data_IF_612938857712
#
_entry.id   IF_612938857712
#
_cell.length_a   1.000
_cell.length_b   1.000
_cell.length_c   1.000
_cell.angle_alpha   90.00
_cell.angle_beta   90.00
_cell.angle_gamma   90.00
#
_symmetry.space_group_name_H-M   'P 1'
#
loop_
_entity.id
_entity.type
_entity.pdbx_description
1 polymer ?
#
# COMPACT_ATOMS: atom_id res chain seq x y z
N UNK A 1 21.24 -8.76 -4.12
CA UNK A 1 19.78 -8.42 -3.57
C UNK A 1 20.56 -7.51 -2.75
N UNK A 2 20.08 -5.98 -3.20
CA UNK A 2 20.17 -5.12 -2.26
C UNK A 2 18.42 -4.91 -1.47
N UNK A 3 18.33 -5.01 -0.04
CA UNK A 3 17.00 -4.95 0.04
C UNK A 3 17.33 -3.86 1.31
N UNK A 4 16.03 -3.33 0.74
CA UNK A 4 15.77 -2.07 1.98
C UNK A 4 15.77 -1.99 3.46
N UNK A 5 16.59 -1.13 4.13
CA UNK A 5 16.10 -1.17 5.37
C UNK A 5 14.33 -1.55 5.78
N UNK A 6 13.76 -1.63 6.44
CA UNK A 6 12.22 -1.61 6.59
C UNK A 6 11.82 -0.28 7.27
N UNK A 7 10.66 -0.04 6.58
CA UNK A 7 10.24 0.90 6.79
C UNK A 7 8.68 1.13 6.57
N UNK A 8 7.58 1.88 7.29
CA UNK A 8 6.66 1.76 8.04
C UNK A 8 5.76 2.70 6.64
N UNK A 9 4.75 1.73 5.85
CA UNK A 9 3.63 2.71 5.07
C UNK A 9 2.64 3.46 6.21
N UNK A 10 2.70 4.31 5.58
CA UNK A 10 1.33 5.41 6.35
C UNK A 10 0.91 6.17 5.86
N UNK A 11 -0.68 5.91 5.93
CA UNK A 11 -1.78 6.73 5.64
C UNK A 11 -2.52 8.07 6.55
N UNK A 12 -2.67 9.34 6.45
CA UNK A 12 -2.80 10.15 7.39
C UNK A 12 -4.74 10.30 7.09
N UNK A 13 -4.94 9.24 6.36
CA UNK A 13 -6.34 9.40 6.28
C UNK A 13 -7.14 8.78 7.24
N UNK A 14 -6.68 7.63 8.34
CA UNK A 14 -7.32 6.93 9.13
C UNK A 14 -7.11 6.49 10.51
N UNK A 15 -7.77 6.91 11.22
CA UNK A 15 -7.02 6.31 12.58
C UNK A 15 -6.57 5.05 12.82
N UNK A 16 -4.98 5.07 12.76
CA UNK A 16 -4.14 4.55 13.22
C UNK A 16 -4.02 3.73 11.80
N UNK A 17 -3.16 4.75 10.89
CA UNK A 17 -2.48 4.81 9.94
C UNK A 17 -1.48 4.14 9.55
N UNK A 18 -1.02 3.35 10.07
CA UNK A 18 0.16 2.27 9.37
C UNK A 18 -0.74 0.97 8.64
N UNK A 19 -0.27 0.89 7.70
CA UNK A 19 -0.39 -0.29 6.71
C UNK A 19 0.25 -1.50 7.44
N UNK A 20 -0.78 -2.25 7.74
CA UNK A 20 -0.73 -3.83 8.07
C UNK A 20 -1.17 -4.75 7.64
N UNK A 21 -0.59 -6.35 7.37
CA UNK A 21 -1.47 -7.51 7.15
C UNK A 21 -2.29 -7.60 8.28
N UNK A 22 -3.65 -8.10 8.62
CA UNK A 22 -4.43 -8.68 9.40
C UNK A 22 -4.68 -10.33 9.13
N UNK A 23 -4.75 -10.82 10.31
CA UNK A 23 -5.33 -12.56 10.24
C UNK A 23 -3.83 -13.39 10.83
N UNK A 24 -4.47 -14.58 11.07
CA UNK A 24 -3.13 -15.06 12.16
C UNK A 24 -2.23 -15.63 11.08
N UNK A 25 -2.27 -16.05 9.83
CA UNK A 25 -1.25 -17.25 9.30
C UNK A 25 -1.40 -15.98 7.58
N UNK A 26 0.04 -15.68 7.82
CA UNK A 26 0.64 -14.93 6.15
C UNK A 26 0.12 -13.86 5.96
N UNK A 27 -0.99 -12.93 6.74
CA UNK A 27 -1.55 -11.90 6.72
C UNK A 27 -2.59 -11.81 5.55
N UNK A 28 -3.92 -11.91 5.88
CA UNK A 28 -4.74 -12.43 4.60
C UNK A 28 -5.25 -11.21 3.66
N UNK A 29 -5.54 -9.74 4.53
CA UNK A 29 -5.87 -8.60 3.68
C UNK A 29 -5.17 -7.47 4.34
N UNK A 30 -4.67 -6.46 3.85
CA UNK A 30 -4.01 -4.99 3.90
C UNK A 30 -5.06 -4.20 4.40
N UNK A 31 -4.91 -3.29 5.78
CA UNK A 31 -5.64 -2.77 6.62
C UNK A 31 -4.87 -2.06 7.26
N UNK A 32 -5.32 -1.06 7.97
CA UNK A 32 -4.70 0.27 8.37
C UNK A 32 -4.69 -0.22 10.06
N UNK A 33 -3.41 -0.15 10.93
CA UNK A 33 -3.67 -0.17 12.00
C UNK A 33 -2.60 0.92 13.17
N UNK A 34 -2.85 0.89 14.38
CA UNK A 34 -2.10 1.71 15.18
C UNK A 34 -0.78 0.76 15.47
N UNK A 35 0.38 1.48 16.23
CA UNK A 35 1.62 0.97 16.56
C UNK A 35 2.35 1.46 16.05
N UNK A 36 2.69 1.02 14.27
CA UNK A 36 4.08 1.24 14.18
C UNK A 36 5.09 0.62 14.05
N UNK A 37 4.94 0.04 14.84
CA UNK A 37 6.59 -0.35 15.80
C UNK A 37 6.42 -2.09 15.55
N UNK A 38 5.44 -2.58 15.12
CA UNK A 38 5.13 -3.97 14.87
C UNK A 38 5.59 -4.80 13.28
N UNK A 39 6.40 -5.71 13.64
CA UNK A 39 6.67 -6.56 11.89
C UNK A 39 5.68 -6.83 11.33
N UNK A 40 4.78 -6.84 11.80
CA UNK A 40 3.78 -6.57 10.74
C UNK A 40 2.98 -5.65 9.87
N UNK A 41 4.01 -4.66 10.10
CA UNK A 41 3.65 -3.18 9.59
C UNK A 41 4.98 -2.30 9.15
N UNK A 42 5.70 -3.41 9.43
CA UNK A 42 7.11 -3.12 8.68
C UNK A 42 7.30 -3.73 7.15
N UNK A 43 8.36 -2.67 6.03
CA UNK A 43 8.17 -3.12 5.07
C UNK A 43 9.34 -2.97 4.74
N UNK A 44 9.72 -3.63 3.35
CA UNK A 44 10.57 -3.83 2.71
C UNK A 44 10.45 -3.46 0.88
N UNK A 45 11.19 -3.22 0.28
CA UNK A 45 11.43 -2.80 -1.00
C UNK A 45 12.12 -3.99 -1.45
N UNK A 46 11.83 -4.70 -3.26
CA UNK A 46 12.61 -5.26 -3.88
C UNK A 46 12.64 -4.63 -4.90
N UNK A 47 13.10 -3.97 -5.42
CA UNK A 47 13.75 -4.11 -6.93
C UNK A 47 13.38 -4.78 -7.86
N UNK A 48 12.70 -4.82 -8.89
CA UNK A 48 12.29 -5.73 -9.66
C UNK A 48 13.59 -5.93 -10.76
N UNK A 49 13.28 -6.65 -11.92
CA UNK A 49 14.26 -6.90 -12.78
C UNK A 49 13.76 -5.42 -13.87
N UNK A 50 12.99 -4.56 -13.65
CA UNK A 50 12.49 -4.15 -14.76
C UNK A 50 13.49 -2.79 -14.74
N UNK A 51 13.75 -2.66 -13.20
CA UNK A 51 14.14 -1.17 -12.82
C UNK A 51 13.66 -0.28 -13.04
N UNK A 52 12.16 -0.34 -12.72
CA UNK A 52 11.65 0.56 -12.83
C UNK A 52 10.52 0.82 -11.52
N UNK A 53 9.89 -0.92 -11.40
CA UNK A 53 9.04 -1.46 -10.22
C UNK A 53 9.67 -1.51 -9.11
N UNK A 54 8.98 -1.81 -8.02
CA UNK A 54 9.06 -2.57 -6.84
C UNK A 54 8.21 -3.63 -5.87
N UNK A 55 8.88 -4.65 -5.88
CA UNK A 55 7.94 -5.46 -4.41
C UNK A 55 8.05 -4.76 -3.15
N UNK A 56 6.53 -4.78 -2.82
CA UNK A 56 6.63 -4.45 -1.52
C UNK A 56 6.30 -5.60 -0.39
N UNK A 57 7.14 -6.03 0.08
CA UNK A 57 7.49 -6.98 1.20
C UNK A 57 7.44 -6.69 2.50
N UNK A 58 6.35 -7.92 3.34
CA UNK A 58 6.34 -7.62 4.86
C UNK A 58 6.89 -7.99 5.36
N UNK A 59 8.08 -7.27 6.41
CA UNK A 59 8.80 -8.17 6.97
C UNK A 59 8.49 -9.57 7.93
N UNK A 60 7.67 -9.43 8.79
CA UNK A 60 7.01 -10.44 9.62
C UNK A 60 6.62 -11.76 8.75
N UNK A 61 6.12 -11.61 7.45
CA UNK A 61 5.18 -12.68 6.90
C UNK A 61 6.37 -13.11 5.64
N UNK A 62 7.38 -12.74 5.12
CA UNK A 62 8.20 -12.80 4.24
C UNK A 62 7.50 -12.34 2.81
N UNK A 63 6.30 -11.99 2.96
CA UNK A 63 5.16 -12.20 2.08
C UNK A 63 5.25 -10.26 1.29
N UNK A 64 4.38 -10.78 0.16
CA UNK A 64 3.91 -9.65 -0.51
C UNK A 64 3.04 -9.16 -1.11
N UNK A 65 2.74 -7.71 -1.15
CA UNK A 65 1.15 -7.06 -1.42
C UNK A 65 1.01 -7.68 -2.83
N UNK A 66 -0.50 -8.05 -2.90
CA UNK A 66 -1.03 -8.21 -4.60
C UNK A 66 -2.49 -8.11 -4.43
N UNK A 67 -2.80 -7.53 -5.48
CA UNK A 67 -4.39 -7.58 -5.52
C UNK A 67 -5.12 -8.64 -5.97
N UNK A 68 -6.39 -9.15 -5.01
CA UNK A 68 -7.35 -9.83 -5.40
C UNK A 68 -7.67 -9.52 -7.05
N UNK A 69 -8.23 -11.37 -7.65
CA UNK A 69 -8.80 -11.05 -8.34
C UNK A 69 -10.29 -10.06 -8.23
N UNK A 70 -10.59 -9.59 -9.07
CA UNK A 70 -11.99 -8.88 -8.91
C UNK A 70 -12.55 -7.92 -10.25
N UNK A 71 -13.76 -8.06 -10.29
CA UNK A 71 -14.58 -7.16 -11.43
C UNK A 71 -14.94 -5.97 -11.16
N UNK A 72 -15.11 -5.22 -10.10
CA UNK A 72 -14.93 -4.21 -9.64
C UNK A 72 -14.02 -2.85 -9.26
N UNK A 73 -14.60 -1.67 -9.56
CA UNK A 73 -13.89 -0.42 -9.44
C UNK A 73 -12.80 -0.55 -7.82
N UNK A 74 -12.86 -1.35 -6.99
CA UNK A 74 -11.88 -0.95 -5.81
C UNK A 74 -11.30 -2.78 -5.80
N UNK A 75 -9.96 -3.24 -5.63
CA UNK A 75 -9.74 -4.25 -5.28
C UNK A 75 -9.14 -4.48 -3.91
N UNK A 76 -9.52 -5.66 -3.17
CA UNK A 76 -8.14 -6.07 -2.48
C UNK A 76 -7.50 -6.22 -2.20
N UNK A 77 -6.56 -5.63 -1.13
CA UNK A 77 -5.42 -5.77 -1.11
C UNK A 77 -5.04 -6.98 -0.47
N UNK A 78 -4.53 -7.90 -1.03
CA UNK A 78 -4.15 -9.67 -0.25
C UNK A 78 -2.54 -9.53 -0.24
N UNK A 79 -2.05 -10.48 0.78
CA UNK A 79 -0.68 -11.17 0.72
C UNK A 79 -0.69 -12.33 -0.43
N UNK A 80 0.39 -12.43 -0.85
CA UNK A 80 1.43 -13.51 -1.68
C UNK A 80 2.43 -13.53 -1.72
N UNK A 81 3.38 -14.74 -1.66
CA UNK A 81 4.48 -15.60 -1.71
C UNK A 81 5.13 -15.21 -3.09
N UNK A 82 4.26 -14.38 -3.98
CA UNK A 82 5.39 -14.51 -5.39
C UNK A 82 5.27 -12.60 -5.44
N UNK A 83 6.00 -11.99 -5.33
CA UNK A 83 6.70 -10.87 -5.94
C UNK A 83 6.22 -9.98 -6.92
N UNK A 84 4.86 -9.36 -7.03
CA UNK A 84 4.47 -8.59 -7.85
C UNK A 84 4.69 -6.98 -8.26
N UNK A 85 4.78 -6.43 -9.01
CA UNK A 85 5.47 -5.17 -9.44
C UNK A 85 4.58 -3.80 -9.18
N UNK A 86 5.27 -3.25 -8.39
CA UNK A 86 4.21 -1.67 -7.68
C UNK A 86 4.86 -0.48 -8.25
N UNK A 87 4.54 0.48 -8.30
CA UNK A 87 5.40 1.58 -8.78
C UNK A 87 4.93 2.57 -7.80
N UNK A 88 6.46 3.39 -7.62
CA UNK A 88 6.27 4.98 -6.70
C UNK A 88 5.79 6.00 -7.67
N UNK A 89 4.51 6.80 -7.62
CA UNK A 89 4.92 7.91 -8.12
C UNK A 89 4.90 9.26 -7.06
N UNK A 90 5.94 10.21 -7.90
CA UNK A 90 5.97 11.44 -6.49
C UNK A 90 4.35 11.95 -6.80
N UNK A 91 4.48 12.80 -5.87
CA UNK A 91 2.89 13.49 -5.54
C UNK A 91 2.84 14.39 -6.87
N UNK A 92 2.03 15.14 -7.25
CA UNK A 92 1.92 16.31 -8.14
C UNK A 92 2.85 17.90 -7.02
N UNK A 93 3.75 18.42 -7.84
CA UNK A 93 4.68 19.12 -7.36
C UNK A 93 3.87 20.55 -6.34
N UNK A 94 3.03 20.62 -6.26
CA UNK A 94 1.81 20.95 -4.83
C UNK A 94 1.62 20.69 -3.82
N UNK A 95 2.15 19.74 -3.67
CA UNK A 95 1.90 18.98 -2.36
C UNK A 95 3.58 19.25 -1.40
N UNK A 96 3.01 19.48 -0.20
CA UNK A 96 4.28 20.43 0.98
C UNK A 96 4.57 18.93 1.95
N UNK A 97 3.98 18.05 1.48
CA UNK A 97 4.37 17.03 1.97
C UNK A 97 5.23 16.25 1.48
N UNK A 98 6.15 14.29 2.03
CA UNK A 98 6.62 13.78 1.01
C UNK A 98 6.34 12.76 1.23
N UNK A 99 5.11 12.74 -0.04
CA UNK A 99 4.50 11.50 0.01
C UNK A 99 4.60 11.35 -1.57
N UNK A 100 4.60 9.78 -1.45
CA UNK A 100 4.19 8.90 -2.82
C UNK A 100 3.13 7.86 -2.96
N UNK A 101 2.47 7.52 -4.29
CA UNK A 101 1.54 7.17 -4.65
C UNK A 101 2.01 5.25 -5.19
N UNK A 102 1.06 4.52 -4.37
CA UNK A 102 1.56 3.20 -4.38
C UNK A 102 0.43 2.82 -5.59
N UNK A 103 1.12 2.35 -6.94
CA UNK A 103 0.36 2.13 -8.03
C UNK A 103 0.18 1.23 -9.00
N UNK A 104 -0.67 0.34 -9.61
CA UNK A 104 -0.80 -0.93 -9.73
C UNK A 104 0.38 -0.59 -10.71
N UNK A 105 0.36 0.40 -11.87
CA UNK A 105 0.81 0.21 -13.00
C UNK A 105 1.32 1.31 -13.25
N UNK A 106 2.11 1.75 -14.59
CA UNK A 106 3.32 2.49 -14.47
C UNK A 106 2.47 4.38 -14.98
N UNK A 107 1.32 4.10 -15.64
CA UNK A 107 0.42 5.44 -15.49
C UNK A 107 -0.33 5.52 -14.64
N UNK A 108 0.02 5.30 -13.22
CA UNK A 108 -0.56 5.23 -11.92
C UNK A 108 -2.33 5.22 -12.13
N UNK A 109 -2.96 4.49 -13.41
CA UNK A 109 -4.55 4.43 -13.54
C UNK A 109 -5.10 3.67 -12.07
N UNK A 110 -4.28 2.86 -11.42
CA UNK A 110 -4.68 2.27 -10.00
C UNK A 110 -4.03 2.46 -8.78
N UNK A 111 -4.44 3.19 -7.98
CA UNK A 111 -3.64 3.35 -6.46
C UNK A 111 -4.02 2.92 -5.28
N UNK A 112 -3.05 2.75 -4.58
CA UNK A 112 -3.37 2.07 -3.20
C UNK A 112 -4.17 3.00 -2.41
N UNK A 113 -5.40 3.07 -1.98
CA UNK A 113 -5.92 3.50 -1.37
C UNK A 113 -6.49 2.99 0.15
N UNK A 114 -7.13 4.21 1.26
CA UNK A 114 -7.63 3.50 2.57
C UNK A 114 -9.16 3.54 1.77
N UNK A 115 -10.20 2.22 1.64
CA UNK A 115 -11.31 2.64 1.89
C UNK A 115 -12.14 3.21 2.16
N UNK A 116 -12.04 3.54 2.82
CA UNK A 116 -12.87 5.08 3.47
C UNK A 116 -13.11 6.53 2.75
N UNK A 117 -11.85 6.48 1.98
CA UNK A 117 -11.02 7.59 1.26
C UNK A 117 -11.94 7.72 -0.33
N UNK A 118 -12.75 6.23 -0.59
CA UNK A 118 -12.80 5.47 -1.89
C UNK A 118 -14.24 5.09 -2.26
N UNK A 119 -14.69 5.00 -1.06
CA UNK A 119 -15.81 4.27 -0.63
C UNK A 119 -16.83 5.22 0.41
N UNK A 120 -17.81 6.29 0.15
CA UNK A 120 -17.96 7.12 1.12
C UNK A 120 -19.49 6.07 2.01
N UNK A 121 -19.76 5.17 1.66
CA UNK A 121 -20.44 3.71 2.33
C UNK A 121 -19.67 3.18 3.44
N UNK A 122 -18.40 3.31 3.59
CA UNK A 122 -17.58 2.87 4.27
C UNK A 122 -16.79 3.55 5.12
N UNK A 123 -17.13 4.90 6.11
CA UNK A 123 -16.14 5.57 6.20
C UNK A 123 -15.35 5.21 7.54
N UNK A 124 -15.59 4.51 8.24
CA UNK A 124 -14.71 3.52 9.46
C UNK A 124 -13.82 2.71 9.28
N UNK A 125 -14.13 2.49 7.79
CA UNK A 125 -13.43 0.83 7.28
C UNK A 125 -11.78 1.31 7.27
N UNK A 126 -10.69 0.56 8.09
CA UNK A 126 -9.32 0.51 7.83
C UNK A 126 -8.92 -0.38 6.45
N UNK A 127 -9.63 -0.74 6.05
CA UNK A 127 -9.48 -2.01 4.75
C UNK A 127 -8.58 -0.73 3.69
N UNK A 128 -7.44 -1.40 3.10
CA UNK A 128 -6.98 -1.09 2.20
C UNK A 128 -7.32 -1.17 0.61
N UNK A 129 -7.21 -0.97 -0.21
CA UNK A 129 -7.73 -1.58 -1.92
C UNK A 129 -6.92 -0.61 -3.11
N UNK A 130 -6.74 -1.49 -3.68
CA UNK A 130 -6.53 -0.71 -5.04
C UNK A 130 -7.95 -0.06 -5.78
N UNK A 131 -7.83 1.37 -6.15
CA UNK A 131 -8.91 2.23 -6.70
C UNK A 131 -8.29 2.44 -8.15
N UNK A 132 -9.44 2.65 -9.31
CA UNK A 132 -8.84 3.02 -10.35
C UNK A 132 -9.33 4.47 -10.46
N UNK A 133 -9.48 4.99 -9.58
CA UNK A 133 -10.19 6.24 -9.30
C UNK A 133 -9.42 7.39 -9.38
N UNK A 134 -8.49 7.79 -9.88
CA UNK A 134 -6.70 7.81 -9.55
C UNK A 134 -6.98 9.51 -9.45
N UNK A 135 -7.71 10.23 -10.21
CA UNK A 135 -7.77 11.62 -10.23
C UNK A 135 -7.70 12.21 -8.92
N UNK A 136 -9.15 11.45 -8.34
CA UNK A 136 -9.53 12.21 -6.85
C UNK A 136 -8.31 11.59 -5.89
N UNK A 137 -7.81 10.62 -6.27
CA UNK A 137 -6.95 9.51 -5.09
C UNK A 137 -5.70 9.99 -4.80
N UNK A 138 -4.78 10.39 -5.43
CA UNK A 138 -3.77 11.08 -5.53
C UNK A 138 -2.86 11.79 -3.99
N UNK A 139 -4.26 12.75 -3.39
CA UNK A 139 -4.10 12.79 -1.93
C UNK A 139 -4.32 12.05 -1.07
N UNK A 140 -4.58 10.57 -1.54
CA UNK A 140 -4.28 9.92 -0.85
C UNK A 140 -3.09 8.79 0.24
N UNK A 141 -2.41 9.33 -0.33
CA UNK A 141 -0.89 8.75 -0.35
C UNK A 141 -0.25 8.37 1.15
N UNK A 142 0.47 7.32 0.78
CA UNK A 142 1.36 6.82 1.91
C UNK A 142 2.96 7.41 1.77
N UNK A 143 3.07 7.25 3.48
CA UNK A 143 4.70 8.19 3.71
C UNK A 143 5.62 6.94 4.17
N UNK A 144 6.84 6.62 3.83
CA UNK A 144 7.56 5.78 4.60
C UNK A 144 7.86 6.40 5.88
N UNK A 145 8.50 6.08 6.87
CA UNK A 145 8.56 6.24 8.28
C UNK A 145 9.68 5.20 8.66
N UNK A 146 11.23 5.66 8.91
CA UNK A 146 12.26 4.59 9.24
C UNK A 146 12.15 5.11 10.79
#
# INVERSE_FOLDING_TARGET
MSISLPFNIHSPFHPGGFLQFFGADLGVSATLGSGGSDPWQQWFLQPTDDGVSVSIGNTEYGTYITTAPSNGPNTSIVSTTNPRPWYLAPLPAESSLPMFAICHDEECTGVLAPLSQVDASQPDSTEVRSTKNATECREYSMRTYR
#
